data_IF_728984988286
#
_entry.id   IF_728984988286
#
_cell.length_a   1.000
_cell.length_b   1.000
_cell.length_c   1.000
_cell.angle_alpha   90.00
_cell.angle_beta   90.00
_cell.angle_gamma   90.00
#
_symmetry.space_group_name_H-M   'P 1'
#
loop_
_entity.id
_entity.type
_entity.pdbx_description
1 polymer ?
#
# COMPACT_ATOMS: atom_id res chain seq x y z
N UNK A 1 -72.02 25.68 -31.84
CA UNK A 1 -70.92 26.18 -30.99
C UNK A 1 -70.05 24.91 -30.54
N UNK A 2 -69.00 24.39 -30.99
CA UNK A 2 -68.30 23.49 -31.27
C UNK A 2 -67.42 24.08 -29.80
N UNK A 3 -66.79 23.68 -28.72
CA UNK A 3 -65.60 23.75 -27.94
C UNK A 3 -64.21 22.68 -28.30
N UNK A 4 -63.54 23.06 -29.38
CA UNK A 4 -62.02 22.00 -28.85
C UNK A 4 -61.36 22.32 -28.48
N UNK A 5 -60.95 21.19 -27.49
CA UNK A 5 -60.11 21.16 -26.53
C UNK A 5 -58.87 20.90 -27.10
N UNK A 6 -57.56 21.51 -26.48
CA UNK A 6 -56.51 21.22 -27.36
C UNK A 6 -55.97 20.82 -26.16
N UNK A 7 -55.25 19.23 -26.18
CA UNK A 7 -54.89 18.37 -25.51
C UNK A 7 -53.42 19.00 -25.41
N UNK A 8 -52.73 19.76 -24.90
CA UNK A 8 -51.12 19.59 -24.74
C UNK A 8 -50.46 19.04 -24.22
N UNK A 9 -49.51 17.77 -24.85
CA UNK A 9 -48.62 17.06 -24.26
C UNK A 9 -47.45 17.82 -23.78
N UNK A 10 -47.24 17.32 -22.64
CA UNK A 10 -45.90 18.05 -22.48
C UNK A 10 -45.04 16.40 -22.33
N UNK A 11 -43.84 16.52 -23.26
CA UNK A 11 -42.99 15.39 -23.40
C UNK A 11 -41.84 16.01 -21.91
N UNK A 12 -42.19 15.13 -21.17
CA UNK A 12 -40.99 15.62 -19.97
C UNK A 12 -39.78 14.95 -20.84
N UNK A 13 -38.30 15.16 -21.32
CA UNK A 13 -37.47 14.69 -21.68
C UNK A 13 -36.69 14.65 -20.18
N UNK A 14 -36.95 13.37 -19.91
CA UNK A 14 -36.19 13.03 -18.64
C UNK A 14 -34.25 12.68 -19.64
N UNK A 15 -33.57 13.62 -19.35
CA UNK A 15 -32.34 13.82 -19.21
C UNK A 15 -31.75 12.77 -18.27
N UNK A 16 -31.77 11.20 -18.96
CA UNK A 16 -30.73 10.42 -18.84
C UNK A 16 -28.88 10.94 -18.54
N UNK A 17 -28.60 11.83 -17.29
CA UNK A 17 -27.72 11.91 -16.68
C UNK A 17 -27.18 11.07 -16.79
N UNK A 18 -26.31 10.28 -17.68
CA UNK A 18 -25.33 9.28 -17.59
C UNK A 18 -24.26 9.72 -16.26
N UNK A 19 -24.44 9.53 -14.85
CA UNK A 19 -23.93 9.56 -13.90
C UNK A 19 -22.43 8.79 -14.03
N UNK A 20 -21.55 9.27 -14.67
CA UNK A 20 -20.39 8.91 -14.75
C UNK A 20 -19.34 8.83 -13.63
N UNK A 21 -19.94 7.37 -13.08
CA UNK A 21 -19.45 7.04 -11.73
C UNK A 21 -18.12 7.14 -11.60
N UNK A 22 -17.11 8.14 -10.68
CA UNK A 22 -15.79 8.34 -10.75
C UNK A 22 -15.53 6.93 -10.10
N UNK A 23 -14.02 6.96 -10.55
CA UNK A 23 -13.12 5.95 -10.72
C UNK A 23 -12.20 6.05 -8.82
N UNK A 24 -12.58 5.42 -8.36
CA UNK A 24 -11.73 5.64 -6.57
C UNK A 24 -10.86 4.70 -6.61
N UNK A 25 -9.56 5.75 -6.60
CA UNK A 25 -8.61 4.88 -5.85
C UNK A 25 -8.38 4.77 -4.42
N UNK A 26 -8.52 3.90 -3.90
CA UNK A 26 -8.07 3.62 -2.37
C UNK A 26 -6.65 3.90 -1.88
N UNK A 27 -5.89 4.49 -1.66
CA UNK A 27 -4.31 4.78 -1.06
C UNK A 27 -4.11 4.23 0.45
N UNK A 28 -3.76 5.37 1.35
CA UNK A 28 -3.25 4.68 2.35
C UNK A 28 -3.36 6.12 3.26
N UNK A 29 -2.80 5.67 4.33
CA UNK A 29 -2.45 7.50 5.29
C UNK A 29 -2.53 8.31 4.67
N UNK A 30 -3.29 10.00 5.20
CA UNK A 30 -2.76 11.03 5.03
C UNK A 30 -1.16 11.71 4.94
N UNK A 31 -0.73 11.98 3.90
CA UNK A 31 0.60 12.46 4.20
C UNK A 31 1.35 11.48 3.42
N UNK A 32 1.05 9.95 3.40
CA UNK A 32 1.89 8.74 3.53
C UNK A 32 1.99 8.54 1.89
N UNK A 33 3.19 7.38 1.14
CA UNK A 33 3.77 7.55 -0.22
C UNK A 33 2.38 6.73 -0.77
N UNK A 34 1.42 6.06 -0.45
CA UNK A 34 0.17 5.40 -1.58
C UNK A 34 -0.36 7.06 -1.88
N UNK A 35 -0.87 7.74 -0.98
CA UNK A 35 -1.58 9.00 -0.88
C UNK A 35 -0.77 9.69 -2.14
N UNK A 36 0.45 9.66 -2.12
CA UNK A 36 1.16 10.69 -3.63
C UNK A 36 1.22 9.86 -4.24
N UNK A 37 1.42 8.66 -4.69
CA UNK A 37 1.22 7.95 -6.01
C UNK A 37 -0.05 8.14 -6.08
N UNK A 38 -0.82 7.82 -5.76
CA UNK A 38 -2.58 8.37 -6.33
C UNK A 38 -2.69 9.17 -7.11
N UNK A 39 -1.98 10.51 -6.33
CA UNK A 39 -2.33 11.61 -6.72
C UNK A 39 -1.54 11.78 -8.58
N UNK A 40 -0.29 11.29 -8.25
CA UNK A 40 0.28 11.82 -9.34
C UNK A 40 -0.38 10.90 -10.52
N UNK A 41 -0.78 9.37 -10.25
CA UNK A 41 -1.38 8.71 -11.24
C UNK A 41 -3.04 9.82 -11.45
N UNK A 42 -3.57 9.95 -10.53
CA UNK A 42 -4.91 11.14 -10.58
C UNK A 42 -4.26 12.36 -11.56
N UNK A 43 -3.19 12.79 -11.41
CA UNK A 43 -2.52 14.35 -12.18
C UNK A 43 -2.52 14.20 -13.68
N UNK A 44 -2.43 12.39 -13.48
CA UNK A 44 -1.71 11.78 -15.50
C UNK A 44 -3.01 11.48 -16.22
N UNK A 45 -4.11 11.00 -15.64
CA UNK A 45 -5.56 10.52 -16.09
C UNK A 45 -5.96 11.32 -16.76
N UNK A 46 -6.91 10.93 -17.92
CA UNK A 46 -7.84 11.46 -18.83
C UNK A 46 -9.32 11.51 -18.30
N UNK A 47 -9.23 10.62 -17.28
CA UNK A 47 -10.89 10.26 -16.89
C UNK A 47 -10.63 11.04 -14.81
N UNK A 48 -11.75 11.49 -14.45
CA UNK A 48 -11.83 11.67 -13.31
C UNK A 48 -11.56 10.42 -12.00
N UNK A 49 -10.93 10.83 -11.32
CA UNK A 49 -10.08 9.70 -10.14
C UNK A 49 -10.76 10.24 -9.29
N UNK A 50 -11.08 10.18 -7.55
CA UNK A 50 -11.20 10.43 -6.51
C UNK A 50 -10.04 9.50 -5.74
N UNK A 51 -9.35 10.22 -5.34
CA UNK A 51 -8.19 9.52 -4.00
C UNK A 51 -8.71 9.18 -2.93
N UNK A 52 -8.53 8.27 -1.96
CA UNK A 52 -9.19 8.29 -0.69
C UNK A 52 -8.25 7.73 0.24
N UNK A 53 -8.23 8.08 1.05
CA UNK A 53 -7.44 7.78 2.32
C UNK A 53 -8.01 6.00 3.10
N UNK A 54 -6.64 5.61 3.44
CA UNK A 54 -7.17 4.22 4.68
C UNK A 54 -6.14 4.43 5.55
N UNK A 55 -6.33 3.27 6.44
CA UNK A 55 -5.43 2.76 7.61
C UNK A 55 -4.33 1.46 6.58
N UNK A 56 -4.23 1.40 5.44
CA UNK A 56 -3.32 1.15 5.35
C UNK A 56 -3.46 -0.52 4.40
N UNK A 57 -2.69 -1.03 4.16
CA UNK A 57 -3.22 -2.61 3.20
C UNK A 57 -4.03 -3.28 3.82
N UNK A 58 -4.29 -3.88 5.00
CA UNK A 58 -5.01 -4.01 5.58
C UNK A 58 -6.68 -3.97 5.45
N UNK A 59 -6.45 -2.67 5.72
CA UNK A 59 -7.93 -1.92 5.47
C UNK A 59 -7.95 -1.71 3.86
N UNK A 60 -7.35 -1.58 2.99
CA UNK A 60 -7.51 -1.47 1.70
C UNK A 60 -7.51 -2.96 0.94
N UNK A 61 -6.77 -3.66 1.40
CA UNK A 61 -7.68 -5.28 0.99
C UNK A 61 -9.13 -5.52 1.85
N UNK A 62 -9.64 -5.24 2.81
CA UNK A 62 -10.85 -5.52 3.54
C UNK A 62 -12.12 -4.79 2.40
N UNK A 63 -11.56 -3.54 1.77
CA UNK A 63 -12.37 -2.39 0.97
C UNK A 63 -12.19 -3.18 -0.10
N UNK A 64 -11.54 -3.64 -0.78
CA UNK A 64 -11.24 -4.32 -1.85
C UNK A 64 -12.39 -5.26 -2.35
N UNK A 65 -12.56 -6.21 -1.70
CA UNK A 65 -13.93 -7.62 -1.79
C UNK A 65 -14.52 -6.95 -1.30
N UNK A 66 -15.01 -5.69 -0.30
CA UNK A 66 -16.25 -5.42 -0.41
C UNK A 66 -16.80 -4.42 -1.57
N UNK A 67 -17.63 -5.40 -2.52
CA UNK A 67 -18.24 -4.63 -3.38
C UNK A 67 -18.92 -3.80 -3.15
N UNK A 68 -19.83 -3.56 -2.27
CA UNK A 68 -20.95 -2.17 -1.84
C UNK A 68 -19.89 -1.36 -1.80
N UNK A 69 -18.78 -1.11 -1.28
CA UNK A 69 -17.89 0.40 -0.98
C UNK A 69 -17.28 1.11 -2.77
N UNK A 70 -17.78 0.14 -3.68
CA UNK A 70 -17.49 0.79 -5.18
C UNK A 70 -16.09 1.27 -5.31
N UNK A 71 -15.90 0.50 -4.23
CA UNK A 71 -13.56 0.58 -4.40
C UNK A 71 -13.17 -1.13 -5.60
N UNK A 72 -12.71 -0.08 -6.46
CA UNK A 72 -11.90 -0.98 -7.37
C UNK A 72 -10.47 -1.17 -7.66
N UNK A 73 -9.93 -0.33 -6.97
CA UNK A 73 -8.32 0.01 -7.58
C UNK A 73 -7.54 0.30 -5.68
N UNK A 74 -6.84 -0.71 -5.31
CA UNK A 74 -6.33 0.17 -4.05
C UNK A 74 -4.72 -0.37 -4.45
N UNK A 75 -3.95 0.65 -2.95
CA UNK A 75 -2.22 0.07 -3.25
C UNK A 75 -2.16 -1.24 -1.85
N UNK A 76 -1.62 -2.27 -2.28
CA UNK A 76 -1.41 -3.42 -1.68
C UNK A 76 -0.13 -4.15 -1.27
N UNK A 77 0.29 -4.57 -0.02
CA UNK A 77 1.36 -4.88 0.34
C UNK A 77 1.07 -6.51 0.02
N UNK A 78 2.56 -7.02 -0.49
CA UNK A 78 2.31 -8.02 -1.40
C UNK A 78 2.19 -9.37 0.01
N UNK A 79 3.01 -9.35 0.96
CA UNK A 79 2.68 -10.20 2.38
C UNK A 79 1.10 -10.23 2.68
N UNK A 80 0.41 -9.06 2.62
CA UNK A 80 -0.94 -8.85 3.04
C UNK A 80 -1.68 -9.38 1.86
N UNK A 81 -1.76 -9.59 0.83
CA UNK A 81 -2.36 -10.22 -0.18
C UNK A 81 -2.38 -11.90 0.07
N UNK A 82 -0.61 -12.50 0.30
CA UNK A 82 -0.32 -13.93 0.31
C UNK A 82 -1.23 -14.42 1.99
N UNK A 83 -0.76 -13.96 3.25
CA UNK A 83 -1.92 -14.05 4.43
C UNK A 83 -3.18 -14.17 4.12
N UNK A 84 -4.43 -13.34 3.09
CA UNK A 84 -5.17 -13.45 3.03
C UNK A 84 -5.78 -15.02 1.95
N UNK A 85 -4.81 -15.20 1.33
CA UNK A 85 -4.63 -15.62 0.02
C UNK A 85 -4.58 -17.21 0.75
N UNK A 86 -4.09 -17.51 1.99
CA UNK A 86 -4.31 -18.68 2.80
C UNK A 86 -5.48 -18.91 3.26
N UNK A 87 -6.25 -17.93 3.78
CA UNK A 87 -7.98 -18.03 4.28
C UNK A 87 -8.93 -18.27 2.83
N UNK A 88 -8.37 -17.76 2.12
CA UNK A 88 -9.62 -17.42 0.74
C UNK A 88 -8.57 -18.10 -0.26
N UNK A 89 -8.09 -19.21 -0.73
CA UNK A 89 -7.89 -19.51 -2.34
C UNK A 89 -8.37 -18.94 -3.45
N UNK A 90 -9.41 -18.51 -3.45
CA UNK A 90 -10.16 -18.02 -4.47
C UNK A 90 -10.18 -16.63 -4.61
N UNK A 91 -9.33 -15.87 -3.75
CA UNK A 91 -8.85 -14.90 -4.21
C UNK A 91 -7.97 -14.34 -5.46
N UNK A 92 -7.41 -15.36 -6.11
CA UNK A 92 -6.92 -15.44 -7.45
C UNK A 92 -7.66 -15.40 -8.86
N UNK A 93 -9.20 -16.15 -7.81
CA UNK A 93 -9.98 -15.82 -9.45
C UNK A 93 -10.66 -13.82 -9.72
N UNK A 94 -10.60 -13.50 -8.79
CA UNK A 94 -11.72 -12.38 -8.80
C UNK A 94 -10.12 -10.67 -8.54
N UNK A 95 -8.88 -11.06 -7.63
CA UNK A 95 -8.29 -10.01 -7.67
C UNK A 95 -6.72 -10.27 -8.66
N UNK A 96 -6.62 -8.86 -9.12
CA UNK A 96 -5.40 -8.96 -10.35
C UNK A 96 -4.65 -7.88 -9.86
N UNK A 97 -3.22 -7.89 -10.15
CA UNK A 97 -2.39 -6.80 -10.05
C UNK A 97 -2.47 -5.87 -11.56
N UNK A 98 -3.16 -5.20 -11.06
CA UNK A 98 -3.09 -3.88 -12.25
C UNK A 98 -1.52 -3.31 -12.46
N UNK A 99 -0.87 -3.22 -11.91
CA UNK A 99 0.54 -2.21 -11.93
C UNK A 99 1.41 -2.85 -10.64
N UNK A 100 2.60 -3.98 -11.18
CA UNK A 100 3.50 -4.00 -10.16
C UNK A 100 4.19 -2.85 -9.94
N UNK A 101 3.89 -2.37 -9.23
CA UNK A 101 4.84 -1.09 -8.49
C UNK A 101 6.55 -1.24 -7.85
N UNK A 102 6.88 -2.93 -7.08
CA UNK A 102 7.36 -3.03 -6.91
C UNK A 102 8.47 -2.11 -5.72
N UNK A 103 7.66 -0.94 -5.22
CA UNK A 103 7.80 0.23 -4.65
C UNK A 103 8.38 -0.76 -3.11
N UNK A 104 9.84 -0.98 -2.95
CA UNK A 104 10.75 -1.32 -2.11
C UNK A 104 10.17 -0.51 -0.44
N UNK A 105 9.27 -1.23 0.37
CA UNK A 105 8.87 -0.93 1.30
C UNK A 105 9.38 -1.50 2.54
N UNK A 106 10.84 -0.84 2.45
CA UNK A 106 11.97 -1.26 3.87
C UNK A 106 11.20 -1.31 5.10
N UNK A 107 11.60 -3.01 5.68
CA UNK A 107 11.29 -2.86 7.26
C UNK A 107 12.14 -2.50 7.94
N UNK A 108 11.79 -1.64 9.21
CA UNK A 108 12.73 -0.89 9.46
C UNK A 108 12.19 -1.53 11.41
N UNK A 109 12.88 -1.81 12.00
CA UNK A 109 12.95 -2.32 13.12
C UNK A 109 13.90 -1.54 13.90
N UNK A 110 13.25 -0.75 14.59
CA UNK A 110 13.66 1.07 15.57
C UNK A 110 13.97 0.27 17.14
N UNK A 111 15.09 1.02 17.69
CA UNK A 111 15.15 0.58 19.20
C UNK A 111 15.89 1.98 20.07
N UNK A 112 16.00 1.80 20.92
CA UNK A 112 16.97 3.38 21.62
C UNK A 112 18.20 2.38 21.27
N UNK A 113 19.11 3.78 20.89
CA UNK A 113 20.46 4.04 20.62
C UNK A 113 21.08 3.37 22.36
N UNK A 114 22.21 2.45 22.28
CA UNK A 114 22.98 1.64 23.66
C UNK A 114 21.92 0.82 23.85
N UNK A 115 20.64 0.32 23.49
CA UNK A 115 19.86 -0.77 23.28
C UNK A 115 21.08 -2.17 22.80
N UNK A 116 20.58 -3.11 23.50
CA UNK A 116 21.43 -4.32 23.23
C UNK A 116 20.60 -5.48 21.92
N UNK A 117 20.01 -4.60 21.70
CA UNK A 117 18.52 -5.67 20.63
C UNK A 117 19.35 -5.11 19.36
N UNK A 118 20.12 -6.08 18.63
CA UNK A 118 21.22 -6.00 17.38
C UNK A 118 20.84 -6.51 16.18
N UNK A 119 19.31 -7.48 16.49
CA UNK A 119 18.99 -8.19 15.11
C UNK A 119 17.43 -9.00 15.75
N UNK A 120 17.19 -9.92 14.99
CA UNK A 120 15.47 -10.15 15.35
C UNK A 120 15.95 -11.78 16.43
N UNK A 121 16.46 -11.88 16.64
CA UNK A 121 16.91 -13.03 18.30
C UNK A 121 17.17 -12.04 19.50
N UNK A 122 17.17 -10.88 19.27
CA UNK A 122 17.29 -9.77 20.24
C UNK A 122 16.72 -9.53 20.98
N UNK A 123 14.98 -10.16 20.08
CA UNK A 123 13.24 -8.99 20.09
C UNK A 123 12.84 -10.29 21.28
N UNK A 124 13.84 -11.33 21.23
CA UNK A 124 13.22 -12.89 22.57
C UNK A 124 12.26 -11.99 23.26
N UNK A 125 11.05 -12.07 24.06
CA UNK A 125 10.89 -11.70 24.92
C UNK A 125 10.37 -10.43 25.44
N UNK A 126 10.59 -9.36 24.26
CA UNK A 126 10.69 -8.06 24.40
C UNK A 126 9.73 -7.99 24.15
N UNK A 127 9.01 -6.39 24.30
CA UNK A 127 7.99 -5.72 24.01
C UNK A 127 8.07 -4.75 22.89
N UNK A 128 7.60 -5.37 21.64
CA UNK A 128 7.83 -5.06 20.68
C UNK A 128 6.39 -4.60 19.91
N UNK A 129 6.25 -2.88 19.74
CA UNK A 129 5.17 -2.60 18.56
C UNK A 129 5.11 -2.71 17.48
N UNK A 130 4.24 -3.54 17.26
CA UNK A 130 3.47 -3.99 15.57
C UNK A 130 2.95 -3.58 14.55
N UNK A 131 2.58 -2.17 15.09
CA UNK A 131 1.60 -1.33 14.15
C UNK A 131 0.29 -1.87 14.65
N UNK A 132 -0.84 -1.55 14.05
CA UNK A 132 -2.60 -1.58 14.25
C UNK A 132 -3.00 -2.76 13.33
N UNK A 133 -3.86 -3.66 13.30
CA UNK A 133 -4.59 -4.65 12.60
C UNK A 133 -5.17 -3.92 11.36
N UNK A 134 -5.44 -2.58 11.06
CA UNK A 134 -5.60 -2.29 9.65
C UNK A 134 -3.96 -1.55 9.08
N UNK A 135 -2.79 -1.91 9.31
CA UNK A 135 -1.48 -1.63 8.87
C UNK A 135 -0.89 -2.94 8.46
N UNK A 136 -0.32 -3.08 7.32
CA UNK A 136 0.59 -3.66 6.76
C UNK A 136 1.61 -3.91 7.61
N UNK A 137 1.86 -2.97 8.44
CA UNK A 137 3.29 -3.83 9.09
C UNK A 137 2.93 -4.39 9.96
N UNK A 138 1.55 -3.99 10.48
CA UNK A 138 0.93 -5.49 11.53
C UNK A 138 1.44 -6.99 10.80
N UNK A 139 0.71 -6.75 9.52
CA UNK A 139 1.21 -8.37 8.70
C UNK A 139 2.16 -8.70 8.55
N UNK A 140 3.32 -7.89 8.58
CA UNK A 140 4.83 -7.88 8.52
C UNK A 140 5.39 -8.72 9.60
N UNK A 141 5.36 -7.76 10.88
CA UNK A 141 5.79 -7.88 11.51
C UNK A 141 5.29 -9.94 12.15
N UNK A 142 3.96 -10.08 12.30
CA UNK A 142 3.18 -11.07 12.16
C UNK A 142 3.96 -12.51 11.63
N UNK A 143 4.09 -11.69 10.25
CA UNK A 143 4.73 -13.06 9.34
C UNK A 143 6.37 -13.30 9.59
N UNK A 144 7.04 -11.90 10.04
CA UNK A 144 8.14 -12.31 10.25
C UNK A 144 8.55 -12.94 11.63
N UNK A 145 7.58 -13.03 13.02
CA UNK A 145 7.35 -13.63 14.14
C UNK A 145 7.58 -15.23 13.96
N UNK A 146 6.41 -15.66 12.99
CA UNK A 146 6.31 -16.90 12.57
C UNK A 146 7.60 -17.67 11.90
N UNK A 147 8.05 -16.58 10.66
CA UNK A 147 8.42 -17.42 9.97
C UNK A 147 10.11 -17.89 11.06
N UNK A 148 10.44 -16.60 11.38
CA UNK A 148 11.73 -17.13 11.94
C UNK A 148 11.81 -17.13 13.88
N UNK A 149 10.52 -17.90 13.86
CA UNK A 149 9.90 -18.15 15.19
C UNK A 149 10.66 -17.47 15.92
N UNK A 150 11.11 -16.30 15.82
CA UNK A 150 11.25 -15.00 16.97
C UNK A 150 10.21 -14.53 18.20
N UNK A 151 9.90 -15.53 19.01
CA UNK A 151 8.92 -14.90 20.23
C UNK A 151 9.39 -13.39 21.00
N UNK A 152 8.42 -12.28 20.41
CA UNK A 152 8.20 -11.22 21.38
C UNK A 152 7.07 -10.99 22.04
N UNK A 153 6.97 -9.86 22.62
CA UNK A 153 5.48 -9.41 23.35
C UNK A 153 4.65 -8.44 22.21
N UNK A 154 3.80 -8.72 21.63
CA UNK A 154 3.31 -7.53 20.89
C UNK A 154 2.78 -6.31 21.41
N UNK A 155 2.48 -5.51 21.19
CA UNK A 155 2.08 -4.23 21.34
C UNK A 155 0.99 -3.19 20.50
N UNK A 156 0.42 -3.66 20.11
CA UNK A 156 -0.71 -3.02 18.76
C UNK A 156 -0.24 -1.53 19.56
N UNK A 157 -0.14 -0.43 18.66
CA UNK A 157 0.31 0.73 18.05
C UNK A 157 0.44 1.53 16.86
N UNK A 158 -0.03 2.30 16.58
CA UNK A 158 0.49 2.93 15.77
C UNK A 158 2.29 3.30 15.36
N UNK A 159 2.78 3.66 14.52
CA UNK A 159 4.28 3.99 14.61
C UNK A 159 4.59 5.41 15.47
N UNK A 160 3.81 6.87 15.47
CA UNK A 160 3.89 7.80 16.00
C UNK A 160 3.74 7.45 17.61
N UNK A 161 2.83 6.67 18.17
CA UNK A 161 2.71 6.15 19.39
C UNK A 161 3.78 5.35 19.86
N UNK A 162 4.04 4.68 19.73
CA UNK A 162 5.56 3.59 18.94
C UNK A 162 6.57 4.33 19.70
N UNK A 163 7.29 5.55 18.91
CA UNK A 163 7.89 6.27 19.11
C UNK A 163 8.05 6.64 20.52
N UNK A 164 7.38 7.46 20.91
CA UNK A 164 6.67 8.17 22.29
C UNK A 164 7.19 6.88 23.57
N UNK A 165 6.32 5.71 23.08
CA UNK A 165 6.44 4.68 23.68
C UNK A 165 7.75 3.97 24.24
N UNK A 166 8.41 3.76 23.39
CA UNK A 166 9.77 3.36 23.17
C UNK A 166 10.73 4.56 24.19
N UNK A 167 10.46 6.09 23.47
CA UNK A 167 11.53 6.72 24.57
C UNK A 167 11.15 6.83 25.87
N UNK A 168 9.99 6.70 26.78
CA UNK A 168 9.57 6.04 27.88
C UNK A 168 9.64 4.84 28.48
N UNK A 169 10.18 3.69 27.22
CA UNK A 169 10.70 2.32 27.84
C UNK A 169 9.20 1.81 27.73
N UNK A 170 8.23 2.10 27.59
CA UNK A 170 7.31 1.02 27.47
C UNK A 170 7.20 0.33 26.60
N UNK A 171 7.98 0.30 25.41
CA UNK A 171 8.58 -0.76 24.60
C UNK A 171 9.84 -1.07 23.99
N UNK A 172 10.80 -1.94 23.40
CA UNK A 172 11.68 -2.09 23.12
C UNK A 172 11.75 -1.64 22.17
N UNK A 173 11.47 -2.38 21.13
CA UNK A 173 11.20 -1.70 19.60
C UNK A 173 9.85 -1.66 19.39
N UNK A 174 10.04 -1.10 17.75
CA UNK A 174 8.85 -1.30 16.88
C UNK A 174 9.13 -1.38 15.63
N UNK A 175 8.50 -1.94 15.04
CA UNK A 175 8.28 -2.07 13.43
C UNK A 175 7.63 -0.38 12.97
N UNK A 176 8.86 -0.38 11.72
CA UNK A 176 7.72 0.21 10.38
C UNK A 176 8.19 0.36 9.17
N UNK A 177 7.08 -0.11 8.56
CA UNK A 177 7.15 -0.68 6.76
C UNK A 177 6.74 0.24 5.61
N UNK A 178 7.28 0.56 5.14
CA UNK A 178 7.68 1.92 4.48
C UNK A 178 8.74 2.13 3.52
N UNK A 179 8.28 2.84 2.64
CA UNK A 179 9.63 3.24 1.20
C UNK A 179 11.09 4.28 2.01
N UNK A 180 12.15 4.23 2.05
CA UNK A 180 13.01 4.54 2.44
C UNK A 180 13.31 6.16 1.89
N UNK A 181 13.67 7.04 2.31
CA UNK A 181 13.72 7.89 3.90
C UNK A 181 12.21 7.91 4.12
N UNK A 182 11.73 7.66 5.24
CA UNK A 182 10.43 7.59 6.00
C UNK A 182 10.47 9.40 6.74
N UNK A 183 9.80 9.65 6.38
CA UNK A 183 9.67 11.28 6.32
C UNK A 183 9.44 11.61 7.93
N UNK A 184 8.91 10.66 8.69
CA UNK A 184 8.60 11.03 9.98
C UNK A 184 9.70 10.75 10.97
N UNK A 185 10.62 9.51 10.57
CA UNK A 185 12.06 9.29 11.24
C UNK A 185 12.73 9.95 10.41
N UNK A 186 12.86 10.58 9.64
CA UNK A 186 14.33 11.37 8.67
C UNK A 186 14.29 12.91 9.75
N UNK A 187 13.02 13.13 10.36
CA UNK A 187 12.47 14.94 10.62
C UNK A 187 12.80 14.87 11.76
N UNK A 188 13.30 13.63 12.86
CA UNK A 188 13.59 13.72 14.09
C UNK A 188 15.16 14.00 14.39
N UNK A 189 16.07 14.56 13.44
CA UNK A 189 16.97 14.80 12.88
C UNK A 189 18.09 14.08 14.17
N UNK A 190 19.74 14.42 13.55
CA UNK A 190 20.78 13.88 14.17
C UNK A 190 21.21 13.15 15.61
N UNK A 191 20.21 13.44 16.26
CA UNK A 191 20.23 13.87 17.79
C UNK A 191 19.34 12.85 18.30
N UNK A 192 18.14 12.38 17.57
CA UNK A 192 17.05 11.27 18.07
C UNK A 192 18.02 10.13 18.23
N UNK A 193 17.85 9.32 19.87
CA UNK A 193 18.51 8.49 20.48
C UNK A 193 18.16 7.09 19.99
N UNK A 194 18.13 7.01 18.70
CA UNK A 194 17.83 5.59 17.99
C UNK A 194 18.81 4.79 17.05
N UNK A 195 18.42 3.54 17.01
CA UNK A 195 19.15 3.03 15.96
C UNK A 195 18.18 2.05 15.16
N UNK A 196 18.43 1.99 14.16
CA UNK A 196 17.79 0.23 13.44
C UNK A 196 18.51 -0.77 13.94
N UNK A 197 17.92 -1.94 13.57
CA UNK A 197 18.33 -3.43 14.01
C UNK A 197 18.18 -4.44 12.87
N UNK A 198 19.51 -5.09 12.42
CA UNK A 198 19.34 -6.06 11.54
C UNK A 198 18.67 -7.17 11.94
N UNK A 199 17.79 -7.55 10.40
CA UNK A 199 17.03 -8.53 10.02
C UNK A 199 17.33 -9.04 9.09
N UNK A 200 18.04 -10.39 9.14
CA UNK A 200 18.50 -11.76 8.24
C UNK A 200 18.07 -12.78 8.77
N UNK A 201 17.19 -13.48 7.87
CA UNK A 201 17.38 -14.48 8.34
C UNK A 201 16.55 -15.19 6.73
N UNK A 202 17.06 -16.44 6.37
CA UNK A 202 16.87 -17.14 4.79
C UNK A 202 15.29 -17.92 4.95
N UNK A 203 14.68 -17.72 6.30
CA UNK A 203 13.46 -17.96 6.20
C UNK A 203 12.45 -16.85 5.17
N UNK A 204 12.85 -15.88 5.10
CA UNK A 204 12.03 -15.02 4.65
C UNK A 204 12.61 -14.33 3.17
N UNK A 205 13.52 -15.29 2.72
CA UNK A 205 13.77 -15.14 1.51
C UNK A 205 12.83 -15.45 0.17
N UNK A 206 12.04 -16.22 0.61
CA UNK A 206 10.98 -16.21 -0.66
C UNK A 206 9.58 -15.19 -0.85
N UNK A 207 9.79 -14.44 0.53
CA UNK A 207 8.04 -13.63 0.66
C UNK A 207 8.78 -11.99 0.02
N UNK A 208 10.23 -11.76 1.03
CA UNK A 208 10.53 -10.67 1.18
C UNK A 208 11.81 -10.25 0.36
N UNK A 209 12.06 -9.23 -0.15
CA UNK A 209 13.42 -8.69 -1.02
C UNK A 209 14.68 -8.64 -0.22
N UNK A 210 15.72 -9.30 -0.01
CA UNK A 210 16.89 -8.82 0.92
C UNK A 210 17.09 -7.49 0.36
N UNK A 211 17.54 -6.13 1.30
CA UNK A 211 18.03 -4.99 1.23
C UNK A 211 18.88 -4.61 2.35
N UNK A 212 19.64 -3.66 1.88
CA UNK A 212 20.15 -2.39 3.33
C UNK A 212 19.54 -1.12 2.95
N UNK A 213 19.50 -0.74 4.03
CA UNK A 213 19.47 0.71 4.72
C UNK A 213 20.95 1.13 4.81
N UNK A 214 21.26 1.79 4.03
CA UNK A 214 22.81 2.51 4.23
C UNK A 214 22.93 3.73 5.27
N UNK A 215 24.21 3.65 6.02
CA UNK A 215 24.25 4.92 6.61
C UNK A 215 24.28 5.95 5.79
N UNK A 216 23.49 6.94 6.79
CA UNK A 216 23.40 8.79 6.60
C UNK A 216 21.41 8.61 5.52
N UNK A 217 20.99 7.52 5.54
CA UNK A 217 19.52 7.50 4.83
C UNK A 217 18.83 8.05 6.20
N UNK A 218 18.99 8.36 7.36
CA UNK A 218 18.92 9.05 8.36
C UNK A 218 19.72 9.92 8.84
N UNK A 219 19.13 11.33 9.58
CA UNK A 219 20.22 11.46 9.91
C UNK A 219 20.99 11.11 11.12
N UNK A 220 20.01 10.10 12.12
CA UNK A 220 21.27 9.66 13.73
C UNK A 220 21.41 8.16 13.26
N UNK A 221 21.49 7.49 11.85
CA UNK A 221 21.75 6.43 11.32
C UNK A 221 23.04 6.61 11.30
N UNK A 222 24.30 5.85 11.98
CA UNK A 222 25.54 5.79 11.75
C UNK A 222 26.19 4.84 10.81
N UNK A 223 25.11 3.85 10.63
CA UNK A 223 25.89 2.43 10.35
C UNK A 223 24.98 1.56 9.15
N UNK A 224 25.36 0.83 8.30
CA UNK A 224 24.65 0.51 7.12
C UNK A 224 23.93 -1.02 7.75
N UNK A 225 22.63 -1.07 7.92
CA UNK A 225 21.92 -2.14 8.08
C UNK A 225 21.12 -2.84 7.45
N UNK A 226 20.90 -4.07 7.61
CA UNK A 226 21.31 -5.35 6.87
C UNK A 226 19.56 -5.42 7.00
N UNK A 227 18.30 -5.44 6.42
CA UNK A 227 16.62 -5.56 6.22
C UNK A 227 16.04 -6.47 4.83
N UNK A 228 15.07 -6.21 5.09
CA UNK A 228 14.14 -6.93 3.70
C UNK A 228 13.15 -5.74 3.32
N UNK A 229 12.45 -5.93 2.58
CA UNK A 229 11.24 -5.02 1.85
C UNK A 229 10.09 -5.91 1.49
N UNK A 230 8.97 -5.34 1.27
CA UNK A 230 7.90 -6.00 1.04
C UNK A 230 7.72 -5.19 -0.35
N UNK A 231 7.49 -5.85 -1.28
CA UNK A 231 6.56 -5.35 -2.51
C UNK A 231 5.65 -4.84 -2.73
N UNK A 232 4.98 -3.68 -3.19
CA UNK A 232 3.71 -2.84 -2.92
C UNK A 232 3.29 -3.00 -4.77
N UNK A 233 1.69 -3.28 -4.59
CA UNK A 233 1.20 -3.79 -5.67
C UNK A 233 0.13 -2.51 -6.44
N UNK A 234 -0.57 -2.01 -7.41
CA UNK A 234 -1.89 -1.48 -7.54
C UNK A 234 -2.49 -2.82 -7.62
N UNK A 235 -3.66 -3.02 -7.16
CA UNK A 235 -4.49 -4.63 -7.10
C UNK A 235 -5.60 -3.49 -7.47
N UNK A 236 -6.30 -4.58 -8.60
CA UNK A 236 -7.95 -4.15 -8.67
C UNK A 236 -8.46 -5.47 -8.56
N UNK A 237 -9.96 -5.47 -8.49
CA UNK A 237 -11.06 -6.76 -7.97
C UNK A 237 -11.90 -6.27 -9.02
N UNK A 238 -12.05 -7.50 -10.13
CA UNK A 238 -12.80 -7.60 -11.35
C UNK A 238 -13.94 -8.49 -11.05
N UNK A 239 -14.14 -8.82 -10.16
CA UNK A 239 -15.51 -9.43 -9.39
C UNK A 239 -16.91 -8.99 -9.84
N UNK A 240 -17.54 -9.27 -10.84
CA UNK A 240 -18.92 -9.05 -11.75
C UNK A 240 -18.66 -7.05 -12.24
N UNK A 241 -17.60 -7.21 -12.36
CA UNK A 241 -17.03 -5.63 -13.00
C UNK A 241 -17.67 -5.48 -14.07
N UNK A 242 -18.66 -4.18 -13.83
CA UNK A 242 -19.27 -4.10 -15.32
C UNK A 242 -18.34 -3.33 -16.41
N UNK A 243 -19.11 -3.69 -17.79
CA UNK A 243 -18.11 -2.57 -18.90
C UNK A 243 -17.80 -0.83 -18.55
N UNK A 244 -18.23 -0.40 -18.09
CA UNK A 244 -17.89 0.75 -17.67
C UNK A 244 -16.57 1.18 -17.12
N UNK A 245 -16.48 0.24 -16.05
CA UNK A 245 -15.75 -0.12 -14.69
C UNK A 245 -14.51 -0.58 -15.68
N UNK A 246 -14.80 -1.45 -16.79
CA UNK A 246 -13.13 -2.23 -17.48
C UNK A 246 -13.11 -1.22 -17.98
N UNK A 247 -13.45 -0.07 -18.61
CA UNK A 247 -13.37 1.03 -19.82
C UNK A 247 -12.09 1.96 -18.88
N UNK A 248 -13.14 2.08 -17.50
CA UNK A 248 -12.29 3.22 -16.59
C UNK A 248 -10.83 2.53 -16.71
N UNK A 249 -10.62 0.97 -15.75
CA UNK A 249 -9.69 0.07 -15.56
C UNK A 249 -8.44 0.52 -16.73
N UNK A 250 -8.99 -0.03 -17.96
CA UNK A 250 -8.10 0.17 -19.35
C UNK A 250 -7.91 1.32 -19.25
N UNK A 251 -8.15 2.62 -19.29
CA UNK A 251 -7.99 4.14 -19.29
C UNK A 251 -6.83 4.26 -18.72
N UNK A 252 -7.06 3.79 -17.09
CA UNK A 252 -6.01 4.05 -15.74
C UNK A 252 -5.02 3.60 -16.49
N UNK A 253 -4.84 1.88 -16.36
CA UNK A 253 -3.52 1.54 -16.77
C UNK A 253 -2.76 2.11 -17.57
N UNK A 254 -3.56 2.73 -19.38
CA UNK A 254 -2.87 3.41 -20.19
C UNK A 254 -2.10 4.63 -19.95
N UNK A 255 -3.32 5.23 -18.96
CA UNK A 255 -2.67 6.83 -18.39
C UNK A 255 -1.42 6.36 -17.41
N UNK A 256 -1.31 5.80 -16.95
CA UNK A 256 -0.41 5.41 -15.79
C UNK A 256 0.89 4.84 -16.28
N UNK A 257 0.82 4.12 -16.99
CA UNK A 257 1.66 3.58 -18.10
C UNK A 257 2.55 4.88 -19.04
N UNK A 258 1.66 5.20 -19.50
CA UNK A 258 2.49 6.70 -20.27
C UNK A 258 2.66 7.75 -19.41
N UNK A 259 2.20 8.14 -18.42
CA UNK A 259 2.81 8.72 -17.61
C UNK A 259 4.13 8.70 -16.42
N UNK A 260 4.17 7.55 -16.58
CA UNK A 260 5.54 6.43 -15.74
C UNK A 260 6.56 7.74 -15.35
N UNK A 261 7.24 8.07 -17.03
CA UNK A 261 8.61 8.88 -17.39
C UNK A 261 8.41 9.75 -16.14
N UNK A 262 7.40 10.67 -16.60
CA UNK A 262 6.94 12.14 -15.72
C UNK A 262 6.93 11.69 -14.42
N UNK A 263 6.15 11.28 -14.23
CA UNK A 263 6.25 10.45 -12.57
C UNK A 263 7.86 10.27 -11.95
N UNK A 264 8.68 9.50 -12.77
CA UNK A 264 9.98 8.97 -12.52
C UNK A 264 11.20 10.56 -12.46
N UNK A 265 10.84 11.45 -13.15
CA UNK A 265 11.44 12.99 -13.12
C UNK A 265 10.41 14.03 -12.62
N UNK A 266 9.61 13.89 -12.00
CA UNK A 266 8.80 15.39 -11.12
C UNK A 266 7.20 14.85 -10.30
N UNK A 267 7.34 13.40 -10.13
CA UNK A 267 6.61 12.81 -8.91
C UNK A 267 7.18 12.48 -8.10
N UNK A 268 6.54 11.79 -6.95
CA UNK A 268 7.12 11.35 -5.94
C UNK A 268 8.25 10.32 -6.22
N UNK A 269 9.49 10.56 -5.25
CA UNK A 269 10.60 10.06 -5.13
C UNK A 269 10.48 8.52 -5.82
N UNK A 270 9.46 7.67 -4.90
CA UNK A 270 9.30 6.20 -5.17
C UNK A 270 8.83 6.09 -6.62
N UNK A 271 8.57 6.31 -7.65
CA UNK A 271 8.45 6.43 -8.73
C UNK A 271 9.80 5.76 -9.66
N UNK A 272 11.18 6.24 -8.63
CA UNK A 272 12.50 5.87 -9.17
C UNK A 272 12.63 4.16 -9.23
N UNK A 273 11.63 3.87 -8.38
CA UNK A 273 11.98 2.39 -7.85
C UNK A 273 11.01 1.28 -8.81
N UNK A 274 10.15 2.51 -9.19
CA UNK A 274 9.27 1.74 -10.83
C UNK A 274 9.94 1.23 -11.91
N UNK A 275 9.79 0.03 -11.66
CA UNK A 275 10.46 -0.80 -13.27
C UNK A 275 9.34 -2.13 -13.98
N UNK A 276 8.46 -1.24 -15.13
CA UNK A 276 7.43 -2.18 -15.36
C UNK A 276 7.87 -3.25 -16.16
N UNK A 277 9.36 -3.29 -16.46
CA UNK A 277 9.74 -4.39 -17.51
C UNK A 277 10.71 -5.48 -16.59
N UNK A 278 10.20 -6.71 -17.04
CA UNK A 278 10.96 -7.75 -16.17
C UNK A 278 10.65 -7.86 -15.22
N UNK A 279 9.87 -7.71 -14.33
CA UNK A 279 9.57 -8.20 -12.79
C UNK A 279 8.26 -8.42 -12.66
N UNK A 280 7.99 -10.01 -12.47
CA UNK A 280 6.91 -10.95 -12.69
C UNK A 280 6.65 -11.05 -10.91
N UNK A 281 5.24 -10.86 -10.42
CA UNK A 281 4.84 -11.79 -9.31
C UNK A 281 4.16 -12.75 -9.46
N UNK A 282 4.22 -13.68 -8.18
CA UNK A 282 3.26 -14.49 -8.72
C UNK A 282 1.93 -14.63 -8.37
N UNK A 283 0.98 -13.54 -9.08
CA UNK A 283 -0.30 -13.45 -8.95
C UNK A 283 -0.70 -13.09 -10.38
N UNK A 284 -2.45 -13.37 -10.42
CA UNK A 284 -2.48 -13.00 -12.03
C UNK A 284 -2.99 -11.55 -12.04
N UNK A 285 -2.23 -11.10 -13.61
CA UNK A 285 -2.42 -9.99 -13.92
C UNK A 285 -3.69 -9.10 -13.98
N UNK A 286 -4.27 -8.31 -14.31
CA UNK A 286 -4.92 -7.54 -15.26
C UNK A 286 -4.52 -7.02 -16.38
N UNK A 287 -4.88 -7.03 -17.63
CA UNK A 287 -4.33 -6.85 -18.97
C UNK A 287 -5.53 -6.29 -19.31
N UNK A 288 -4.90 -5.34 -20.64
CA UNK A 288 -6.12 -4.98 -21.52
C UNK A 288 -6.91 -5.44 -22.45
N UNK A 289 -8.37 -5.23 -21.96
CA UNK A 289 -9.29 -6.21 -22.67
C UNK A 289 -10.19 -5.40 -23.79
N UNK A 290 -10.69 -5.86 -25.20
CA UNK A 290 -10.75 -5.08 -25.91
C UNK A 290 -12.83 -5.10 -24.74
N UNK A 291 -13.51 -4.06 -24.79
CA UNK A 291 -14.68 -3.85 -24.40
C UNK A 291 -15.72 -4.43 -25.79
N UNK A 292 -16.21 -5.41 -26.13
CA UNK A 292 -16.90 -5.43 -26.94
C UNK A 292 -18.50 -5.46 -26.15
N UNK A 293 -18.81 -4.56 -27.20
CA UNK A 293 -20.41 -4.01 -26.77
C UNK A 293 -22.07 -4.63 -26.99
#
# INVERSE_FOLDING_TARGET
MRKTAQFLTLLLLIGFSSVNAQLNILSGLKGGTYEALANDIKGASKQEITVLNSEGSVDNYNQLINLDNNIYVTFMQYDVLLANELQNPDLRKDLRVLLPLFLDEEIHIITKKGSKINNLKDLRGKKVAVGVRGQGTFVTAQTIKQRTSTAWIDVEMNSNDAYQALLRGEVDAYFYVGGKPIASLFDLGKDAPLKLVNIKSSSLDDIYMAKKIKKGTYPWQNENVSTYAVATMLMVNIHNMSKDTQRKLNMLLTDTENGLKGFQKTGHQKWKDVYTKNQTMDWPYYYLRPVVD
#
